data_IF_567957727136
#
_entry.id   IF_567957727136
#
_cell.length_a   1.000
_cell.length_b   1.000
_cell.length_c   1.000
_cell.angle_alpha   90.00
_cell.angle_beta   90.00
_cell.angle_gamma   90.00
#
_symmetry.space_group_name_H-M   'P 1'
#
loop_
_entity.id
_entity.type
_entity.pdbx_description
1 polymer ?
#
# COMPACT_ATOMS: atom_id res chain seq x y z
N UNK A 1 4.82 31.46 12.64
CA UNK A 1 3.70 31.03 12.06
C UNK A 1 3.15 29.80 11.10
N UNK A 2 2.83 29.25 12.47
CA UNK A 2 2.06 27.75 12.24
C UNK A 2 0.67 27.52 11.84
N UNK A 3 1.22 27.46 10.27
CA UNK A 3 0.11 26.37 10.03
C UNK A 3 -0.99 24.93 10.70
N UNK A 4 -1.80 25.42 11.80
CA UNK A 4 -2.29 24.64 12.21
C UNK A 4 -3.31 24.05 10.98
N UNK A 5 -2.84 22.86 10.53
CA UNK A 5 -3.63 21.95 9.68
C UNK A 5 -4.95 21.46 10.29
N UNK A 6 -5.99 21.80 9.34
CA UNK A 6 -7.15 21.55 9.39
C UNK A 6 -7.24 20.13 9.83
N UNK A 7 -8.15 19.71 11.07
CA UNK A 7 -8.18 18.38 10.98
C UNK A 7 -9.29 17.20 9.42
N UNK A 8 -10.06 18.55 9.19
CA UNK A 8 -10.47 17.92 8.13
C UNK A 8 -9.58 17.84 6.70
N UNK A 9 -8.62 18.42 6.97
CA UNK A 9 -7.63 17.98 6.00
C UNK A 9 -6.79 16.58 6.63
N UNK A 10 -6.81 16.57 7.33
CA UNK A 10 -5.74 15.08 7.81
C UNK A 10 -6.57 13.61 7.70
N UNK A 11 -7.96 13.96 7.95
CA UNK A 11 -8.88 13.11 7.53
C UNK A 11 -9.10 12.82 5.72
N UNK A 12 -9.15 14.16 4.99
CA UNK A 12 -9.06 13.95 2.98
C UNK A 12 -7.96 12.81 2.84
N UNK A 13 -6.60 13.22 3.51
CA UNK A 13 -5.37 13.10 3.13
C UNK A 13 -5.34 11.14 3.90
N UNK A 14 -5.77 10.87 5.01
CA UNK A 14 -5.76 9.38 5.00
C UNK A 14 -6.65 8.79 4.04
N UNK A 15 -7.68 9.44 3.42
CA UNK A 15 -8.92 8.60 2.83
C UNK A 15 -8.11 8.47 1.23
N UNK A 16 -7.11 9.78 1.27
CA UNK A 16 -6.68 9.00 -0.29
C UNK A 16 -5.62 8.44 -0.38
N UNK A 17 -4.61 8.45 0.64
CA UNK A 17 -3.63 7.75 0.67
C UNK A 17 -4.29 6.17 0.92
N UNK A 18 -5.26 5.71 1.70
CA UNK A 18 -5.89 4.33 1.57
C UNK A 18 -6.33 4.08 0.15
N UNK A 19 -6.98 5.33 -0.46
CA UNK A 19 -7.46 4.79 -1.88
C UNK A 19 -5.97 4.61 -2.87
N UNK A 20 -5.69 5.14 -2.91
CA UNK A 20 -3.90 4.83 -3.01
C UNK A 20 -3.37 3.53 -3.07
N UNK A 21 -3.26 3.07 -2.04
CA UNK A 21 -2.50 1.80 -1.42
C UNK A 21 -3.28 1.19 -1.93
N UNK A 22 -4.99 1.15 -2.31
CA UNK A 22 -5.88 -0.21 -2.66
C UNK A 22 -5.49 0.02 -4.08
N UNK A 23 -5.43 1.08 -4.60
CA UNK A 23 -5.19 0.99 -6.09
C UNK A 23 -3.79 0.05 -6.89
N UNK A 24 -2.83 0.75 -5.80
CA UNK A 24 -1.50 0.11 -6.14
C UNK A 24 -1.41 -1.57 -6.52
N UNK A 25 -2.27 -1.99 -4.75
CA UNK A 25 -2.68 -3.24 -4.35
C UNK A 25 -2.73 -3.90 -5.38
N UNK A 26 -4.00 -3.17 -6.23
CA UNK A 26 -4.82 -3.82 -7.43
C UNK A 26 -4.29 -4.24 -8.54
N UNK A 27 -3.10 -3.02 -8.80
CA UNK A 27 -2.00 -3.11 -9.70
C UNK A 27 -1.14 -4.85 -9.23
N UNK A 28 -0.74 -4.68 -8.76
CA UNK A 28 0.30 -5.86 -8.00
C UNK A 28 -0.56 -7.13 -8.40
N UNK A 29 -1.85 -7.16 -8.03
CA UNK A 29 -2.63 -8.62 -8.11
C UNK A 29 -2.34 -8.15 -9.56
N UNK A 30 -3.23 -7.83 -10.52
CA UNK A 30 -2.78 -7.93 -11.64
C UNK A 30 -1.75 -8.41 -12.62
N UNK A 31 -0.71 -7.43 -12.17
CA UNK A 31 0.80 -8.16 -12.25
C UNK A 31 1.55 -9.42 -12.00
N UNK A 32 0.67 -10.34 -11.40
CA UNK A 32 1.01 -11.47 -10.61
C UNK A 32 1.38 -12.49 -11.59
N UNK A 33 2.87 -13.22 -11.32
CA UNK A 33 3.29 -14.14 -11.98
C UNK A 33 3.12 -15.87 -11.28
N UNK A 34 2.06 -16.69 -11.64
CA UNK A 34 2.71 -17.42 -10.21
C UNK A 34 3.69 -18.44 -11.02
N UNK A 35 4.73 -18.35 -11.44
CA UNK A 35 6.56 -18.60 -11.56
C UNK A 35 7.64 -17.41 -11.20
N UNK A 36 7.11 -16.57 -10.77
CA UNK A 36 8.01 -15.59 -10.02
C UNK A 36 7.46 -15.24 -9.23
N UNK A 37 6.27 -14.06 -8.84
CA UNK A 37 5.80 -12.96 -7.84
C UNK A 37 4.11 -13.34 -7.43
N UNK A 38 3.69 -13.98 -6.79
CA UNK A 38 2.12 -13.64 -7.11
C UNK A 38 1.88 -12.79 -5.58
N UNK A 39 0.52 -11.96 -6.09
CA UNK A 39 0.17 -10.87 -5.49
C UNK A 39 -1.47 -11.31 -5.10
N UNK A 40 -2.11 -11.30 -4.04
CA UNK A 40 -3.37 -11.58 -3.47
C UNK A 40 -4.09 -10.58 -2.31
N UNK A 41 -5.17 -9.60 -2.87
CA UNK A 41 -5.75 -9.17 -1.65
C UNK A 41 -7.06 -9.91 -0.94
N UNK A 42 -6.89 -9.91 0.71
CA UNK A 42 -8.06 -10.63 1.14
C UNK A 42 -8.23 -9.66 2.47
N UNK A 43 -9.41 -9.33 2.40
CA UNK A 43 -10.04 -7.84 3.31
C UNK A 43 -9.17 -6.51 3.09
N UNK A 44 -8.65 -6.35 4.10
CA UNK A 44 -8.07 -4.73 4.34
C UNK A 44 -6.49 -5.70 4.56
N UNK A 45 -5.96 -6.53 3.68
CA UNK A 45 -4.21 -6.97 3.44
C UNK A 45 -4.39 -6.97 1.62
N UNK A 46 -3.12 -6.62 1.63
CA UNK A 46 -2.52 -7.29 0.33
C UNK A 46 -0.85 -8.58 1.13
N UNK A 47 -1.05 -9.49 0.43
CA UNK A 47 -0.45 -10.49 0.37
C UNK A 47 0.47 -10.81 -0.69
N UNK A 48 1.26 -10.60 -0.55
CA UNK A 48 2.74 -10.80 -1.53
C UNK A 48 3.83 -11.99 -1.74
N UNK A 49 3.76 -12.89 -2.27
CA UNK A 49 4.39 -13.87 -2.31
C UNK A 49 5.87 -13.93 -3.42
N UNK A 50 7.03 -13.98 -3.35
CA UNK A 50 7.86 -14.27 -4.26
C UNK A 50 8.27 -15.53 -4.04
N UNK A 51 8.03 -16.61 -4.98
CA UNK A 51 8.20 -17.64 -5.26
C UNK A 51 9.96 -18.41 -4.84
N UNK A 52 10.20 -18.56 -3.75
CA UNK A 52 11.32 -19.41 -3.42
C UNK A 52 12.09 -18.07 -2.56
N UNK A 53 11.72 -16.94 -2.55
CA UNK A 53 12.52 -15.66 -2.10
C UNK A 53 11.72 -15.39 -0.65
N UNK A 54 10.37 -15.85 -0.48
CA UNK A 54 9.58 -15.84 0.68
C UNK A 54 8.33 -15.01 0.47
N UNK A 55 7.92 -14.10 1.37
CA UNK A 55 6.32 -13.25 1.57
C UNK A 55 6.66 -12.65 2.36
N UNK A 56 6.20 -11.19 2.11
CA UNK A 56 5.25 -9.76 2.90
C UNK A 56 3.90 -9.68 2.70
N UNK A 57 3.64 -9.04 3.60
CA UNK A 57 1.85 -8.40 4.36
C UNK A 57 1.93 -7.17 4.17
N UNK A 58 0.85 -6.37 3.72
CA UNK A 58 0.52 -5.08 4.41
C UNK A 58 -0.89 -4.46 4.88
N UNK A 59 -1.26 -3.86 5.41
CA UNK A 59 -2.73 -3.82 6.23
C UNK A 59 -2.41 -2.33 4.54
N UNK A 60 -4.06 -2.29 3.98
CA UNK A 60 -4.03 -1.34 2.79
C UNK A 60 -4.57 -0.17 3.93
N UNK A 61 -5.70 -0.50 4.82
CA UNK A 61 -5.67 1.11 5.82
C UNK A 61 -5.14 0.72 7.47
N UNK A 62 -4.80 1.38 7.74
CA UNK A 62 -5.19 1.38 9.54
C UNK A 62 -7.02 2.09 10.27
N UNK A 63 -7.32 1.20 10.97
CA UNK A 63 -8.50 1.44 12.00
C UNK A 63 -8.20 3.28 12.33
N UNK A 64 -9.96 3.41 12.32
CA UNK A 64 -9.85 5.02 12.80
C UNK A 64 -9.73 4.82 14.10
N UNK A 65 -9.47 4.13 14.82
CA UNK A 65 -9.02 4.05 16.59
C UNK A 65 -7.37 4.78 16.55
N UNK A 66 -6.39 4.80 15.17
CA UNK A 66 -5.33 5.57 15.33
C UNK A 66 -5.47 7.23 14.69
N UNK A 67 -4.70 7.89 15.49
CA UNK A 67 -4.27 9.41 14.93
C UNK A 67 -4.67 9.65 13.17
N UNK A 68 -5.65 10.61 12.39
CA UNK A 68 -4.73 10.68 11.42
C UNK A 68 -3.87 11.03 11.15
N UNK A 69 -2.86 11.40 11.45
CA UNK A 69 -1.03 11.44 11.38
C UNK A 69 -0.75 9.95 11.36
N UNK A 70 -0.91 8.92 12.53
CA UNK A 70 -0.21 7.88 12.22
C UNK A 70 -0.73 6.97 11.05
N UNK A 71 -2.00 7.33 10.66
CA UNK A 71 -2.64 6.68 9.51
C UNK A 71 -2.03 7.18 8.10
N UNK A 72 -1.89 8.48 8.22
CA UNK A 72 -1.27 9.03 6.71
C UNK A 72 0.35 8.66 6.86
N UNK A 73 1.26 8.80 8.14
CA UNK A 73 2.37 7.92 8.04
C UNK A 73 2.59 6.78 7.43
N UNK A 74 1.43 5.97 7.66
CA UNK A 74 1.62 4.51 7.70
C UNK A 74 1.41 4.34 6.40
N UNK A 75 0.27 5.05 5.68
CA UNK A 75 0.22 4.56 4.77
C UNK A 75 0.52 4.97 3.14
N UNK A 76 1.55 6.31 3.77
CA UNK A 76 2.35 7.22 2.52
C UNK A 76 3.41 5.55 2.97
N UNK A 77 4.04 5.28 3.52
CA UNK A 77 5.25 3.64 3.67
C UNK A 77 4.54 2.26 3.48
N UNK A 78 3.26 2.57 3.31
CA UNK A 78 2.55 1.22 2.38
C UNK A 78 2.61 1.50 1.21
N UNK A 79 2.06 2.69 0.56
CA UNK A 79 2.10 3.40 -1.00
C UNK A 79 3.43 2.88 -1.33
N UNK A 80 4.66 3.64 -0.40
CA UNK A 80 5.91 4.34 -1.13
C UNK A 80 6.73 2.25 -1.33
N UNK A 81 6.28 1.38 -0.54
CA UNK A 81 6.60 -0.28 -0.52
C UNK A 81 6.10 -1.03 -1.52
N UNK A 82 4.58 -0.66 -1.73
CA UNK A 82 4.11 -1.37 -3.01
C UNK A 82 4.62 -0.80 -4.63
N UNK A 83 4.65 0.63 -4.55
CA UNK A 83 5.03 0.95 -5.77
C UNK A 83 6.44 0.55 -5.72
N UNK A 84 7.31 0.47 -5.32
CA UNK A 84 8.66 0.06 -4.99
C UNK A 84 8.73 -1.76 -5.68
N UNK A 85 7.50 -2.46 -5.07
CA UNK A 85 7.51 -3.80 -5.63
C UNK A 85 6.78 -3.96 -6.70
N UNK A 86 6.02 -3.24 -7.25
CA UNK A 86 5.44 -2.94 -8.51
C UNK A 86 6.74 -2.43 -9.20
N UNK A 87 7.42 -1.01 -9.28
CA UNK A 87 8.53 -1.31 -10.06
C UNK A 87 9.64 -2.29 -10.44
N UNK A 88 10.18 -3.13 -9.18
CA UNK A 88 10.65 -4.04 -9.38
C UNK A 88 10.53 -5.49 -10.42
N UNK A 89 8.87 -5.90 -9.71
CA UNK A 89 8.46 -7.18 -11.01
C UNK A 89 8.26 -6.56 -12.50
N UNK A 90 8.18 -5.08 -12.46
CA UNK A 90 8.20 -4.21 -14.38
C UNK A 90 9.28 -4.09 -14.58
N UNK A 91 10.40 -4.19 -14.11
CA UNK A 91 12.09 -3.83 -14.66
C UNK A 91 12.48 -5.33 -14.88
N UNK A 92 12.07 -6.66 -14.20
CA UNK A 92 12.44 -8.01 -14.05
C UNK A 92 11.61 -8.96 -15.42
N UNK A 93 10.41 -8.21 -15.80
CA UNK A 93 9.89 -8.46 -17.01
C UNK A 93 10.22 -7.62 -18.09
N UNK A 94 10.95 -6.44 -18.38
CA UNK A 94 11.30 -6.04 -19.73
C UNK A 94 12.86 -6.57 -19.75
#
# INVERSE_FOLDING_TARGET
MNAIAKPELFSIEAIRLETLARKVAEELVALSDPSDTVSVIKSNWIHITYLGRGSESYELSLSGEFSDKTRIAYQNDVVLRLNKIKSYILEEAA
#
